data_IF_705980861563
#
_entry.id   IF_705980861563
#
_cell.length_a   1.000
_cell.length_b   1.000
_cell.length_c   1.000
_cell.angle_alpha   90.00
_cell.angle_beta   90.00
_cell.angle_gamma   90.00
#
_symmetry.space_group_name_H-M   'P 1'
#
loop_
_entity.id
_entity.type
_entity.pdbx_description
1 polymer ?
#
# COMPACT_ATOMS: atom_id res chain seq x y z
N UNK A 1 7.21 -15.18 -18.48
CA UNK A 1 6.68 -14.59 -17.18
C UNK A 1 5.89 -14.47 -15.94
N UNK A 2 6.83 -15.11 -14.94
CA UNK A 2 5.47 -15.72 -13.64
C UNK A 2 4.64 -14.81 -13.62
N UNK A 3 3.55 -14.66 -13.70
CA UNK A 3 2.93 -13.37 -13.18
C UNK A 3 1.70 -13.77 -12.40
N UNK A 4 2.56 -14.48 -11.10
CA UNK A 4 2.20 -14.88 -9.84
C UNK A 4 1.43 -13.74 -8.73
N UNK A 5 -0.11 -13.85 -8.95
CA UNK A 5 -0.43 -13.00 -8.03
C UNK A 5 -0.62 -13.17 -6.66
N UNK A 6 -0.10 -12.29 -5.66
CA UNK A 6 -0.08 -12.05 -4.02
C UNK A 6 -1.49 -11.96 -3.51
N UNK A 7 -2.22 -13.46 -3.12
CA UNK A 7 -3.26 -12.79 -2.12
C UNK A 7 -3.07 -12.76 -0.83
N UNK A 8 -3.96 -12.54 0.24
CA UNK A 8 -3.46 -12.55 1.16
C UNK A 8 -2.94 -13.73 1.86
N UNK A 9 -3.22 -15.16 1.90
CA UNK A 9 -2.29 -15.93 2.38
C UNK A 9 -1.05 -16.00 2.00
N UNK A 10 -0.92 -15.58 0.75
CA UNK A 10 0.81 -15.94 0.29
C UNK A 10 1.66 -14.23 0.67
N UNK A 11 1.08 -13.45 0.89
CA UNK A 11 1.65 -11.95 1.29
C UNK A 11 2.24 -12.53 2.92
N UNK A 12 1.20 -12.62 4.03
CA UNK A 12 1.82 -13.29 5.05
C UNK A 12 2.60 -14.37 4.97
N UNK A 13 2.55 -15.55 4.43
CA UNK A 13 3.83 -16.17 3.53
C UNK A 13 5.21 -16.18 3.50
N UNK A 14 4.82 -15.41 2.99
CA UNK A 14 5.97 -14.30 2.30
C UNK A 14 6.71 -13.10 3.23
N UNK A 15 5.83 -12.88 4.15
CA UNK A 15 6.28 -11.88 5.20
C UNK A 15 7.41 -12.90 6.18
N UNK A 16 6.63 -13.88 6.28
CA UNK A 16 7.03 -15.34 7.35
C UNK A 16 8.08 -15.90 6.98
N UNK A 17 8.64 -15.63 5.80
CA UNK A 17 10.17 -16.41 5.36
C UNK A 17 10.76 -14.86 5.12
N UNK A 18 10.13 -14.00 4.94
CA UNK A 18 11.12 -12.91 4.94
C UNK A 18 11.74 -12.51 6.47
N UNK A 19 10.89 -12.54 7.72
CA UNK A 19 11.55 -12.86 8.84
C UNK A 19 12.52 -13.65 9.30
N UNK A 20 12.38 -14.77 8.75
CA UNK A 20 13.41 -15.84 9.06
C UNK A 20 14.51 -15.73 8.23
N UNK A 21 14.57 -15.00 6.95
CA UNK A 21 15.98 -14.67 6.34
C UNK A 21 16.66 -13.42 7.27
N UNK A 22 15.47 -12.31 7.94
CA UNK A 22 15.95 -11.47 8.33
C UNK A 22 16.89 -11.45 9.65
N UNK A 23 16.33 -12.90 10.59
CA UNK A 23 16.51 -13.33 11.64
C UNK A 23 18.04 -13.70 11.36
N UNK A 24 17.83 -14.63 10.04
CA UNK A 24 19.25 -15.16 10.49
C UNK A 24 20.57 -14.26 9.78
N UNK A 25 20.29 -12.92 9.67
CA UNK A 25 21.01 -11.76 9.25
C UNK A 25 21.35 -10.91 10.75
N UNK A 26 20.67 -11.49 11.70
CA UNK A 26 20.59 -10.75 13.20
C UNK A 26 20.05 -9.28 12.32
N UNK A 27 19.36 -9.21 11.98
CA UNK A 27 18.64 -7.81 11.44
C UNK A 27 17.03 -7.97 11.50
N UNK A 28 16.43 -6.77 12.13
CA UNK A 28 15.32 -6.32 12.49
C UNK A 28 15.16 -5.22 11.26
N UNK A 29 13.58 -5.84 10.98
CA UNK A 29 13.20 -4.97 9.36
C UNK A 29 11.61 -4.25 9.82
N UNK A 30 11.86 -2.74 9.57
CA UNK A 30 10.29 -2.61 9.23
C UNK A 30 10.18 -2.11 8.14
N UNK A 31 8.62 -2.25 7.77
CA UNK A 31 8.09 -2.30 6.11
C UNK A 31 6.54 -1.98 6.18
N UNK A 32 6.57 -0.30 5.44
CA UNK A 32 5.24 0.25 5.85
C UNK A 32 4.79 0.04 4.50
N UNK A 33 3.71 -0.44 4.15
CA UNK A 33 2.91 -0.73 3.23
C UNK A 33 2.18 0.10 2.58
N UNK A 34 1.46 0.45 1.52
CA UNK A 34 0.78 1.41 0.87
C UNK A 34 -0.02 0.30 -0.79
N UNK A 35 -0.36 1.21 -1.41
CA UNK A 35 -0.99 1.04 -3.09
C UNK A 35 -1.87 -0.29 -2.83
N UNK A 36 -1.58 -1.57 -3.53
CA UNK A 36 -2.29 -2.69 -3.64
C UNK A 36 -2.54 -3.68 -2.75
N UNK A 37 -1.18 -3.86 -2.13
CA UNK A 37 -1.25 -4.81 -0.91
C UNK A 37 -1.64 -4.56 0.30
N UNK A 38 -1.75 -2.58 0.60
CA UNK A 38 -2.75 -2.04 1.47
C UNK A 38 -4.01 -2.40 1.48
N UNK A 39 -4.90 -2.83 0.25
CA UNK A 39 -6.06 -2.85 -0.15
C UNK A 39 -6.06 -4.24 0.33
N UNK A 40 -5.34 -5.48 -0.29
CA UNK A 40 -5.67 -6.62 -0.03
C UNK A 40 -5.56 -7.14 1.73
N UNK A 41 -4.63 -6.66 2.16
CA UNK A 41 -3.71 -6.68 3.87
C UNK A 41 -5.05 -6.46 4.82
N UNK A 42 -5.59 -5.08 4.72
CA UNK A 42 -6.65 -4.48 5.79
C UNK A 42 -7.91 -4.43 5.11
N UNK A 43 -8.55 -3.86 4.00
CA UNK A 43 -9.37 -3.66 3.15
C UNK A 43 -10.53 -4.69 2.57
N UNK A 44 -9.15 -5.49 2.47
CA UNK A 44 -10.36 -6.84 1.60
C UNK A 44 -10.91 -6.61 0.49
N UNK A 45 -10.61 -5.14 -0.18
CA UNK A 45 -11.29 -4.85 -1.38
C UNK A 45 -10.99 -5.60 -2.31
N UNK A 46 -9.60 -5.91 -2.64
CA UNK A 46 -9.04 -6.81 -3.64
C UNK A 46 -8.83 -8.48 -3.16
N UNK A 47 -8.65 -9.16 -4.28
CA UNK A 47 -8.06 -10.51 -3.41
C UNK A 47 -6.68 -10.69 -3.97
N UNK A 48 -5.99 -10.03 -4.43
CA UNK A 48 -4.83 -10.05 -4.83
C UNK A 48 -4.34 -9.03 -5.64
N UNK A 49 -3.22 -9.01 -5.45
CA UNK A 49 -1.84 -7.69 -5.92
C UNK A 49 -1.03 -8.36 -6.94
N UNK A 50 -0.66 -7.64 -7.25
CA UNK A 50 1.10 -8.03 -8.17
C UNK A 50 2.43 -8.01 -7.53
N UNK A 51 2.48 -6.85 -6.78
CA UNK A 51 3.41 -6.48 -6.15
C UNK A 51 2.95 -5.77 -4.48
N UNK A 52 3.76 -5.56 -3.64
CA UNK A 52 4.14 -4.94 -2.82
C UNK A 52 4.88 -3.31 -2.83
N UNK A 53 4.05 -2.40 -2.92
CA UNK A 53 4.75 -1.17 -2.93
C UNK A 53 5.05 -0.94 -1.39
N UNK A 54 6.31 -0.68 -1.12
CA UNK A 54 6.82 -0.58 1.04
C UNK A 54 7.82 0.65 0.66
N UNK A 55 8.08 1.20 1.67
CA UNK A 55 9.17 1.83 2.26
C UNK A 55 9.27 0.94 3.51
N UNK A 56 10.66 0.58 3.66
CA UNK A 56 11.55 -0.42 4.34
C UNK A 56 12.93 0.17 4.91
N UNK A 57 12.76 -0.08 5.68
CA UNK A 57 14.56 -0.03 6.59
C UNK A 57 14.82 -1.27 7.30
N UNK A 58 15.86 -1.83 7.40
CA UNK A 58 16.89 -1.31 6.75
C UNK A 58 17.27 -1.42 5.15
N UNK A 59 17.16 -1.07 4.15
CA UNK A 59 16.98 -1.10 2.95
C UNK A 59 17.50 -2.47 2.07
N UNK A 60 19.01 -1.82 2.45
CA UNK A 60 19.39 -3.50 1.46
C UNK A 60 18.94 -4.97 2.06
N UNK A 61 19.37 -4.52 3.56
CA UNK A 61 19.17 -6.12 4.27
C UNK A 61 17.52 -6.81 4.16
N UNK A 62 16.77 -5.90 4.09
CA UNK A 62 15.29 -6.47 3.06
C UNK A 62 15.45 -6.80 1.70
N UNK A 63 15.85 -5.83 0.91
CA UNK A 63 16.22 -6.10 -0.62
C UNK A 63 17.20 -7.37 -0.55
N UNK A 64 17.99 -7.53 -0.08
CA UNK A 64 18.06 -9.24 -0.04
C UNK A 64 17.42 -10.16 0.06
N UNK A 65 16.94 -10.11 1.11
CA UNK A 65 16.18 -11.41 1.92
C UNK A 65 14.88 -11.35 1.39
N UNK A 66 14.24 -10.42 0.17
CA UNK A 66 13.18 -10.26 -0.43
C UNK A 66 13.30 -11.08 -2.03
N UNK A 67 14.72 -10.60 -2.62
CA UNK A 67 15.11 -11.56 -3.29
C UNK A 67 15.64 -13.15 -3.05
N UNK A 68 15.52 -13.78 -1.95
CA UNK A 68 15.34 -14.60 -1.49
C UNK A 68 14.30 -15.32 -1.63
N UNK A 69 13.37 -14.81 -1.05
CA UNK A 69 11.68 -15.16 -0.52
C UNK A 69 11.08 -15.34 -2.12
N UNK A 70 11.49 -14.29 -2.88
CA UNK A 70 11.37 -14.80 -4.50
C UNK A 70 11.68 -15.88 -4.99
N UNK A 71 12.96 -16.02 -4.70
CA UNK A 71 13.38 -17.38 -5.55
C UNK A 71 12.52 -18.66 -5.10
N UNK A 72 12.65 -18.90 -3.58
CA UNK A 72 11.32 -19.81 -2.93
C UNK A 72 10.03 -19.89 -3.28
N UNK A 73 9.73 -18.68 -3.08
CA UNK A 73 7.96 -18.83 -3.65
C UNK A 73 7.43 -18.56 -5.47
N UNK A 74 8.68 -18.29 -5.88
CA UNK A 74 8.84 -18.10 -7.58
C UNK A 74 7.67 -17.04 -7.43
N UNK A 75 7.95 -16.29 -6.99
CA UNK A 75 7.78 -14.25 -7.44
C UNK A 75 8.42 -13.78 -8.28
N UNK A 76 8.23 -12.72 -8.78
CA UNK A 76 9.09 -11.83 -9.15
C UNK A 76 9.87 -11.31 -8.41
N UNK A 77 11.41 -10.94 -9.10
CA UNK A 77 12.26 -10.15 -7.81
C UNK A 77 11.63 -8.60 -7.42
N UNK A 78 10.76 -7.96 -7.88
CA UNK A 78 10.61 -7.17 -7.75
C UNK A 78 9.48 -6.95 -7.11
N UNK A 79 8.64 -8.35 -6.52
CA UNK A 79 7.58 -8.40 -5.96
C UNK A 79 7.65 -7.16 -4.64
N UNK A 80 8.26 -7.11 -3.82
CA UNK A 80 8.28 -5.79 -3.07
C UNK A 80 9.40 -4.82 -3.53
N UNK A 81 9.11 -3.73 -3.73
CA UNK A 81 9.62 -2.48 -4.25
C UNK A 81 9.43 -1.34 -3.47
N UNK A 82 10.09 -0.12 -3.60
CA UNK A 82 10.16 0.93 -2.99
C UNK A 82 9.64 2.22 -4.34
N UNK A 83 9.24 1.58 -5.57
CA UNK A 83 9.11 2.71 -6.46
C UNK A 83 8.03 3.54 -6.37
N UNK A 84 7.30 3.20 -5.49
CA UNK A 84 6.34 4.62 -5.25
C UNK A 84 6.79 5.29 -4.03
N UNK A 85 8.10 5.04 -3.30
CA UNK A 85 8.40 5.72 -2.27
C UNK A 85 8.45 7.61 -2.26
N UNK A 86 8.28 7.87 -3.61
CA UNK A 86 8.59 9.19 -3.76
C UNK A 86 7.34 9.85 -3.50
N UNK A 87 6.35 9.18 -4.09
CA UNK A 87 4.96 9.22 -3.76
C UNK A 87 4.55 9.18 -2.09
N UNK A 88 4.66 9.34 -1.39
CA UNK A 88 4.81 8.70 -0.13
C UNK A 88 4.68 10.18 1.00
N UNK A 89 3.77 10.66 1.70
CA UNK A 89 3.86 11.97 1.81
C UNK A 89 4.87 11.90 3.57
N UNK A 90 5.65 12.73 3.81
CA UNK A 90 6.62 12.67 4.81
C UNK A 90 5.92 13.00 6.04
N UNK A 91 4.46 13.29 5.98
CA UNK A 91 3.64 13.45 7.26
C UNK A 91 3.09 12.12 7.12
N UNK A 92 3.51 10.97 6.93
CA UNK A 92 2.97 9.29 7.35
C UNK A 92 2.45 9.24 8.42
N UNK A 93 1.36 9.28 9.22
CA UNK A 93 1.13 8.91 10.51
C UNK A 93 1.86 7.68 10.81
N UNK A 94 2.00 6.90 11.91
CA UNK A 94 1.98 5.43 12.28
C UNK A 94 1.01 4.45 11.42
N UNK A 95 1.37 4.03 10.81
CA UNK A 95 0.38 2.60 10.38
C UNK A 95 -0.04 1.49 11.06
N UNK A 96 -0.83 0.73 10.26
CA UNK A 96 -1.54 -0.09 11.31
C UNK A 96 -0.52 -1.33 10.92
N UNK A 97 -0.43 -1.69 12.21
CA UNK A 97 -0.07 -3.45 12.54
C UNK A 97 -0.42 -4.42 11.47
N UNK A 98 0.13 -5.26 11.29
CA UNK A 98 -0.39 -6.37 10.37
C UNK A 98 0.15 -7.59 10.55
N UNK A 99 1.47 -7.33 10.46
CA UNK A 99 2.51 -8.58 10.78
C UNK A 99 3.44 -8.67 11.78
N UNK A 100 3.92 -8.80 12.76
CA UNK A 100 4.59 -8.47 14.11
C UNK A 100 5.36 -9.58 14.17
N UNK A 101 6.73 -9.67 14.33
CA UNK A 101 8.06 -10.96 14.36
C UNK A 101 9.01 -10.13 15.13
N UNK A 102 9.62 -11.06 15.99
CA UNK A 102 10.84 -10.26 15.99
C UNK A 102 11.80 -9.74 15.36
N UNK A 103 12.18 -9.83 14.10
CA UNK A 103 13.10 -9.46 13.05
C UNK A 103 12.15 -8.95 11.92
N UNK A 104 10.94 -8.54 12.00
CA UNK A 104 10.03 -7.76 10.87
C UNK A 104 8.99 -7.34 11.57
N UNK A 105 8.53 -6.25 10.96
CA UNK A 105 7.51 -5.77 11.39
C UNK A 105 6.80 -5.17 10.02
N UNK A 106 5.54 -5.19 9.80
CA UNK A 106 4.56 -4.84 8.83
C UNK A 106 3.41 -3.94 9.17
N UNK A 107 3.56 -2.88 8.97
CA UNK A 107 2.56 -1.97 8.96
C UNK A 107 1.82 -1.60 7.63
N UNK A 108 0.73 -1.17 7.45
CA UNK A 108 0.20 -0.31 6.50
C UNK A 108 -0.50 1.16 6.76
N UNK A 109 0.24 1.75 5.83
CA UNK A 109 -0.42 3.37 5.50
C UNK A 109 -1.94 3.44 6.03
N UNK A 110 -1.54 4.64 6.86
CA UNK A 110 -3.32 4.73 7.46
C UNK A 110 -4.28 5.24 6.26
N UNK A 111 -5.71 4.16 6.42
CA UNK A 111 -6.37 4.96 5.33
C UNK A 111 -6.83 6.30 4.44
N UNK A 112 -6.78 7.36 5.18
CA UNK A 112 -6.86 8.71 4.85
C UNK A 112 -5.29 9.08 4.12
N UNK A 113 -4.42 8.43 4.10
CA UNK A 113 -3.06 8.82 3.36
C UNK A 113 -3.03 8.05 2.38
N UNK A 114 -3.52 6.78 2.60
CA UNK A 114 -3.69 5.83 1.02
C UNK A 114 -5.12 6.75 0.08
N UNK A 115 -6.02 6.99 0.37
CA UNK A 115 -6.72 8.14 -0.15
C UNK A 115 -6.10 8.45 -0.97
N UNK A 116 -5.69 9.76 -0.50
CA UNK A 116 -4.77 10.83 -0.79
C UNK A 116 -4.02 10.36 -1.92
N UNK A 117 -3.24 9.50 -1.59
CA UNK A 117 -2.59 9.00 -2.57
C UNK A 117 -2.88 8.39 -4.09
N UNK A 118 -3.69 7.53 -3.90
CA UNK A 118 -4.92 6.88 -4.56
C UNK A 118 -5.49 8.37 -5.56
N UNK A 119 -6.02 9.24 -5.41
CA UNK A 119 -6.70 10.14 -5.91
C UNK A 119 -6.04 11.20 -6.30
N UNK A 120 -4.32 11.45 -5.74
CA UNK A 120 -3.24 12.04 -6.65
C UNK A 120 -3.56 11.37 -8.30
N UNK A 121 -3.00 10.22 -8.00
CA UNK A 121 -2.99 9.39 -8.88
C UNK A 121 -3.38 9.49 -10.33
N UNK A 122 -5.19 9.35 -9.97
CA UNK A 122 -5.71 9.61 -10.57
C UNK A 122 -6.28 8.39 -12.29
N UNK A 123 -6.14 7.43 -11.34
CA UNK A 123 -5.95 5.80 -12.61
C UNK A 123 -7.36 5.28 -12.18
N UNK A 124 -8.71 6.36 -12.79
CA UNK A 124 -9.86 5.69 -12.85
C UNK A 124 -10.13 4.49 -12.80
N UNK A 125 -9.71 3.95 -14.00
CA UNK A 125 -10.02 2.25 -14.21
C UNK A 125 -9.37 1.70 -12.87
N UNK A 126 -8.35 2.21 -12.47
CA UNK A 126 -7.24 1.01 -11.90
C UNK A 126 -7.89 0.86 -10.33
N UNK A 127 -8.22 2.57 -9.78
CA UNK A 127 -8.26 2.70 -8.37
C UNK A 127 -9.73 2.93 -8.33
N UNK A 128 -10.59 3.00 -8.71
CA UNK A 128 -11.97 3.30 -8.66
C UNK A 128 -12.79 1.98 -7.43
N UNK A 129 -12.54 1.06 -7.32
CA UNK A 129 -13.02 0.57 -6.63
C UNK A 129 -12.31 0.49 -5.10
N UNK A 130 -10.83 0.95 -5.18
CA UNK A 130 -10.12 0.47 -3.63
C UNK A 130 -10.85 2.01 -3.44
N UNK A 131 -10.72 3.44 -4.15
CA UNK A 131 -11.15 4.57 -3.54
C UNK A 131 -12.72 4.71 -2.62
N UNK A 132 -13.66 3.92 -3.98
CA UNK A 132 -15.20 4.18 -2.90
C UNK A 132 -14.75 3.03 -1.70
N UNK A 133 -14.17 2.10 -1.87
CA UNK A 133 -13.65 1.13 -0.44
C UNK A 133 -14.01 2.03 1.37
N UNK A 134 -12.58 2.98 0.67
CA UNK A 134 -11.37 4.06 1.25
C UNK A 134 -12.74 5.13 1.92
N UNK A 135 -13.65 5.60 0.50
CA UNK A 135 -14.92 6.90 0.79
C UNK A 135 -15.62 6.43 2.23
N UNK A 136 -15.89 4.85 1.87
CA UNK A 136 -16.88 4.02 2.52
C UNK A 136 -16.20 3.71 3.99
N UNK A 137 -15.54 3.29 3.91
CA UNK A 137 -14.68 3.33 5.34
C UNK A 137 -14.40 4.58 6.26
N UNK A 138 -14.12 5.65 5.54
CA UNK A 138 -13.46 6.81 6.48
C UNK A 138 -15.00 7.75 6.14
N UNK A 139 -15.94 7.38 6.16
CA UNK A 139 -17.40 8.12 5.95
C UNK A 139 -17.61 9.04 5.40
N UNK A 140 -17.00 9.47 4.23
CA UNK A 140 -16.73 10.33 3.42
C UNK A 140 -17.52 10.22 2.37
N UNK A 141 -18.11 11.68 2.04
CA UNK A 141 -19.68 11.85 1.41
C UNK A 141 -19.73 13.17 -0.03
N UNK A 142 -18.48 13.89 0.20
CA UNK A 142 -18.04 14.84 -0.27
C UNK A 142 -16.45 15.08 -0.71
N UNK A 143 -16.40 15.57 -2.04
CA UNK A 143 -15.15 16.09 -2.49
C UNK A 143 -14.39 17.15 -1.84
N UNK A 144 -14.88 17.98 -0.99
CA UNK A 144 -14.39 18.36 0.06
C UNK A 144 -13.62 18.26 1.30
N UNK A 145 -14.27 17.35 1.84
CA UNK A 145 -13.89 16.25 2.79
C UNK A 145 -12.53 15.54 2.38
N UNK A 146 -12.57 15.24 0.42
CA UNK A 146 -11.28 14.55 0.26
C UNK A 146 -10.19 15.59 -0.32
N UNK A 147 -10.86 17.07 -0.54
CA UNK A 147 -9.62 17.74 -0.79
C UNK A 147 -9.15 18.25 0.40
N UNK A 148 -9.28 18.13 1.97
CA UNK A 148 -8.91 18.70 3.11
C UNK A 148 -7.87 17.49 3.31
N UNK A 149 -8.22 16.00 3.17
CA UNK A 149 -7.21 15.22 3.39
C UNK A 149 -6.27 15.00 2.36
N UNK A 150 -6.40 15.25 1.21
CA UNK A 150 -5.28 15.64 0.32
C UNK A 150 -4.28 16.98 0.95
N UNK A 151 -4.93 17.59 1.23
CA UNK A 151 -4.02 18.81 1.84
C UNK A 151 -3.40 18.89 2.74
N UNK A 152 -4.05 17.95 4.06
CA UNK A 152 -2.85 17.70 4.80
C UNK A 152 -1.74 16.96 4.74
N UNK A 153 -1.95 15.59 3.50
CA UNK A 153 -0.92 14.68 3.39
C UNK A 153 0.25 15.86 2.42
N UNK A 154 -0.43 16.59 1.31
CA UNK A 154 0.31 16.94 0.37
C UNK A 154 -0.15 18.37 0.06
N UNK A 155 0.71 19.76 0.78
CA UNK A 155 0.00 20.88 1.16
C UNK A 155 0.17 21.57 -0.51
N UNK A 156 0.81 21.59 -1.27
CA UNK A 156 1.50 22.01 -2.27
C UNK A 156 0.82 21.81 -3.46
N UNK A 157 -0.25 20.63 -3.27
CA UNK A 157 -0.82 19.34 -5.12
C UNK A 157 -1.87 19.75 -4.43
N UNK A 158 -2.36 20.68 -5.55
CA UNK A 158 -4.12 20.75 -5.52
C UNK A 158 -4.89 19.66 -6.46
N UNK A 159 -5.96 19.35 -6.04
CA UNK A 159 -6.29 18.33 -6.45
C UNK A 159 -6.68 18.70 -8.56
N UNK A 160 -6.16 17.56 -9.07
CA UNK A 160 -6.77 17.71 -10.51
C UNK A 160 -7.79 17.94 -10.78
N UNK A 161 -8.65 18.33 -12.43
CA UNK A 161 -9.82 18.49 -12.36
C UNK A 161 -10.14 16.91 -12.61
N UNK A 162 -9.24 15.96 -13.66
CA UNK A 162 -9.54 14.61 -13.53
C UNK A 162 -9.52 13.58 -12.09
N UNK A 163 -9.01 14.38 -11.02
CA UNK A 163 -8.84 13.39 -9.94
C UNK A 163 -10.73 14.15 -9.00
N UNK A 164 -11.13 15.24 -9.28
CA UNK A 164 -12.27 15.46 -9.19
C UNK A 164 -13.72 14.64 -9.81
N UNK A 165 -13.59 14.97 -11.06
CA UNK A 165 -14.08 14.20 -11.67
C UNK A 165 -14.26 12.88 -11.55
N UNK A 166 -13.13 11.95 -10.94
CA UNK A 166 -13.20 10.49 -10.76
C UNK A 166 -13.96 10.45 -9.38
N UNK A 167 -13.21 11.31 -8.64
CA UNK A 167 -14.24 11.38 -7.28
C UNK A 167 -15.49 11.71 -6.93
N UNK A 168 -16.37 12.75 -7.86
CA UNK A 168 -17.55 12.72 -8.34
C UNK A 168 -18.38 11.42 -9.00
N UNK A 169 -18.05 10.55 -9.28
CA UNK A 169 -18.27 9.12 -10.19
C UNK A 169 -18.25 7.96 -9.22
N UNK A 170 -16.84 8.08 -7.97
CA UNK A 170 -17.37 7.22 -7.40
C UNK A 170 -18.16 7.66 -6.04
N UNK A 171 -18.50 8.62 -6.34
CA UNK A 171 -19.35 9.33 -5.18
C UNK A 171 -20.59 8.86 -5.28
N UNK A 172 -20.94 9.01 -6.77
CA UNK A 172 -22.24 9.09 -7.34
C UNK A 172 -22.87 7.54 -7.44
N UNK A 173 -21.75 6.62 -7.23
CA UNK A 173 -21.88 5.39 -7.11
C UNK A 173 -22.52 4.67 -5.26
N UNK A 174 -22.02 5.36 -4.77
CA UNK A 174 -22.46 5.38 -3.20
C UNK A 174 -22.95 5.99 -3.02
N UNK A 175 -24.37 6.43 -3.26
CA UNK A 175 -25.38 6.68 -3.33
C UNK A 175 -26.56 6.07 -3.55
#
# INVERSE_FOLDING_TARGET
MNDRLLDRKLLFRAFELLATRLERRRVVGEIHVFGGAAMVLVFKSRPSTRDVDAVFAPDTAVLEASVEVAKELRLPRSWLNDQASAYVSGRAGRGTPVFDHPHLRVLVTPAEHLLAMKVRAARAVRDAADIETLLTHLQIDTVAQVRRIVTKYFPNEPLSQRSVDMLNDCLDRLR
#
